data_IF_537774449272
#
_entry.id   IF_537774449272
#
_cell.length_a   1.000
_cell.length_b   1.000
_cell.length_c   1.000
_cell.angle_alpha   90.00
_cell.angle_beta   90.00
_cell.angle_gamma   90.00
#
_symmetry.space_group_name_H-M   'P 1'
#
loop_
_entity.id
_entity.type
_entity.pdbx_description
1 polymer ?
#
# COMPACT_ATOMS: atom_id res chain seq x y z
N UNK A 1 -5.63 11.90 -4.51
CA UNK A 1 -6.39 11.00 -5.56
C UNK A 1 -6.58 9.74 -4.30
N UNK A 2 -7.50 8.89 -5.08
CA UNK A 2 -7.88 7.86 -3.95
C UNK A 2 -7.51 6.39 -5.16
N UNK A 3 -6.65 5.86 -4.96
CA UNK A 3 -6.07 4.58 -5.97
C UNK A 3 -6.52 3.38 -5.72
N UNK A 4 -7.32 2.22 -6.00
CA UNK A 4 -7.52 0.88 -5.48
C UNK A 4 -6.51 -0.27 -6.07
N UNK A 5 -6.01 -0.82 -5.66
CA UNK A 5 -5.50 -2.33 -5.79
C UNK A 5 -6.04 -3.31 -5.24
N UNK A 6 -6.02 -3.88 -7.01
CA UNK A 6 -7.46 -5.41 -6.62
C UNK A 6 -5.97 -6.69 -6.52
N UNK A 7 -5.82 -6.94 -5.51
CA UNK A 7 -4.90 -7.92 -5.39
C UNK A 7 -3.91 -7.80 -4.93
N UNK A 8 -3.21 -8.15 -3.32
CA UNK A 8 -2.00 -7.90 -2.99
C UNK A 8 -0.77 -8.87 -2.55
N UNK A 9 -0.78 -9.17 -3.94
CA UNK A 9 0.31 -10.20 -4.30
C UNK A 9 1.81 -9.65 -4.43
N UNK A 10 3.07 -10.03 -4.69
CA UNK A 10 4.24 -9.33 -4.51
C UNK A 10 4.54 -8.10 -5.76
N UNK A 11 3.54 -7.82 -6.71
CA UNK A 11 3.10 -7.08 -7.65
C UNK A 11 2.15 -5.74 -6.69
N UNK A 12 1.10 -6.34 -6.60
CA UNK A 12 0.21 -5.21 -5.96
C UNK A 12 0.58 -4.72 -4.69
N UNK A 13 1.38 -5.42 -4.08
CA UNK A 13 2.17 -4.47 -2.42
C UNK A 13 3.32 -3.38 -3.24
N UNK A 14 3.83 -3.67 -4.17
CA UNK A 14 5.10 -3.26 -4.70
C UNK A 14 4.59 -1.52 -5.51
N UNK A 15 3.62 -2.05 -6.24
CA UNK A 15 2.84 -1.15 -6.97
C UNK A 15 1.65 0.01 -5.81
N UNK A 16 1.31 -0.22 -4.93
CA UNK A 16 0.96 0.17 -3.73
C UNK A 16 2.28 1.02 -2.78
N UNK A 17 3.32 0.52 -2.81
CA UNK A 17 4.14 1.34 -1.75
C UNK A 17 4.60 2.01 -2.82
N UNK A 18 5.17 2.16 -4.45
CA UNK A 18 5.63 3.17 -5.32
C UNK A 18 4.85 4.35 -5.19
N UNK A 19 3.41 3.94 -5.21
CA UNK A 19 2.42 5.33 -5.45
C UNK A 19 2.05 5.97 -3.90
N UNK A 20 2.33 5.30 -2.77
CA UNK A 20 2.90 6.07 -1.58
C UNK A 20 4.08 7.09 -1.59
N UNK A 21 5.12 6.33 -2.13
CA UNK A 21 6.69 6.96 -2.10
C UNK A 21 6.66 8.20 -2.93
N UNK A 22 5.85 8.15 -4.17
CA UNK A 22 5.98 9.15 -5.28
C UNK A 22 4.84 10.27 -5.16
N UNK A 23 3.34 10.22 -4.02
CA UNK A 23 3.12 10.90 -3.36
C UNK A 23 1.87 11.14 -4.38
N UNK A 24 1.67 9.75 -5.13
CA UNK A 24 0.51 9.95 -6.28
C UNK A 24 -1.05 9.90 -5.29
N UNK A 25 -0.84 9.94 -4.18
CA UNK A 25 -2.18 9.95 -3.24
C UNK A 25 -2.70 8.65 -2.50
N UNK A 26 -3.59 8.44 -1.83
CA UNK A 26 -4.10 7.34 -0.44
C UNK A 26 -4.28 6.16 -1.83
N UNK A 27 -4.24 4.85 -1.12
CA UNK A 27 -4.12 3.62 -1.76
C UNK A 27 -4.95 3.15 -0.99
N UNK A 28 -5.90 1.88 -2.00
CA UNK A 28 -6.47 1.08 -0.98
C UNK A 28 -5.72 -0.46 -1.37
N UNK A 29 -5.71 -1.49 -0.50
CA UNK A 29 -5.52 -2.70 -0.60
C UNK A 29 -6.84 -3.54 -0.69
N UNK A 30 -7.39 -4.16 -1.70
CA UNK A 30 -8.06 -5.22 -1.54
C UNK A 30 -7.52 -6.72 -2.00
N UNK A 31 -7.61 -7.76 -1.09
CA UNK A 31 -7.54 -9.17 -1.50
C UNK A 31 -8.48 -10.36 -1.12
N UNK A 32 -8.57 -11.50 -1.61
CA UNK A 32 -9.07 -12.58 -1.23
C UNK A 32 -8.50 -13.12 0.08
N UNK A 33 -7.57 -13.01 0.36
CA UNK A 33 -6.88 -13.17 1.58
C UNK A 33 -7.14 -12.38 2.55
N UNK A 34 -7.89 -13.11 3.63
CA UNK A 34 -8.52 -11.98 5.27
C UNK A 34 -6.69 -11.63 5.58
N UNK A 35 -6.87 -10.42 6.14
CA UNK A 35 -5.61 -10.02 6.90
C UNK A 35 -4.36 -9.52 6.29
N UNK A 36 -4.44 -10.24 4.91
CA UNK A 36 -2.87 -9.91 4.05
C UNK A 36 -3.26 -8.39 3.89
N UNK A 37 -3.96 -7.88 3.07
CA UNK A 37 -3.81 -6.27 3.33
C UNK A 37 -4.05 -5.83 3.87
N UNK A 38 -4.73 -5.50 5.05
CA UNK A 38 -4.20 -4.76 6.62
C UNK A 38 -3.25 -4.97 7.36
N UNK A 39 -2.27 -6.35 7.29
CA UNK A 39 -0.91 -5.96 7.44
C UNK A 39 0.17 -5.18 6.42
N UNK A 40 0.08 -5.87 5.07
CA UNK A 40 0.85 -4.55 4.41
C UNK A 40 0.29 -3.04 4.27
N UNK A 41 -0.77 -2.87 4.40
CA UNK A 41 -1.39 -1.41 4.97
C UNK A 41 -0.52 -0.78 6.57
N UNK A 42 -0.40 -1.49 7.21
CA UNK A 42 0.17 -1.46 8.04
C UNK A 42 1.86 -1.23 8.53
N UNK A 43 2.71 -1.97 7.43
CA UNK A 43 4.18 -2.37 7.17
C UNK A 43 4.14 -1.13 6.55
N UNK A 44 3.19 -0.45 5.18
CA UNK A 44 3.55 0.67 4.58
C UNK A 44 3.95 2.25 5.64
N UNK A 45 2.59 2.11 6.55
CA UNK A 45 2.31 3.01 7.17
C UNK A 45 3.10 2.87 8.28
N UNK A 46 4.16 2.25 8.63
CA UNK A 46 5.08 2.09 9.79
C UNK A 46 6.45 2.35 8.43
N UNK A 47 6.55 2.43 7.58
CA UNK A 47 7.61 2.40 6.60
C UNK A 47 7.65 3.88 6.38
N UNK A 48 6.73 4.67 6.36
CA UNK A 48 6.27 6.19 5.63
C UNK A 48 7.38 7.03 6.59
N UNK A 49 7.44 6.81 7.93
CA UNK A 49 8.30 8.03 8.32
C UNK A 49 9.52 8.00 8.13
N UNK A 50 10.18 6.65 7.76
CA UNK A 50 11.18 6.60 7.19
C UNK A 50 11.85 6.91 6.11
N UNK A 51 10.83 6.45 4.93
CA UNK A 51 10.68 7.17 3.80
C UNK A 51 10.18 8.42 3.37
N UNK A 52 10.06 9.48 3.86
CA UNK A 52 9.88 10.61 4.55
C UNK A 52 8.51 11.19 3.32
N UNK A 53 7.67 9.73 3.46
CA UNK A 53 6.07 10.55 3.33
C UNK A 53 5.26 10.30 4.16
N UNK A 54 3.50 10.88 3.84
CA UNK A 54 2.87 10.50 4.99
C UNK A 54 1.44 9.85 4.36
#
# INVERSE_FOLDING_TARGET
>A
MKITVVGSGFVGQTTAMRMLEKGFGSVVLIDIVEGKPQGLALDMKEAAPVEGYD
#
